data_IF_031899520742
#
_entry.id   IF_031899520742
#
_cell.length_a   1.000
_cell.length_b   1.000
_cell.length_c   1.000
_cell.angle_alpha   90.00
_cell.angle_beta   90.00
_cell.angle_gamma   90.00
#
_symmetry.space_group_name_H-M   'P 1'
#
loop_
_entity.id
_entity.type
_entity.pdbx_description
1 polymer ?
#
# COMPACT_ATOMS: atom_id res chain seq x y z
N UNK A 1 -14.18 0.03 -15.04
CA UNK A 1 -13.98 0.59 -13.76
C UNK A 1 -12.84 2.06 -13.90
N UNK A 2 -11.68 2.35 -14.45
CA UNK A 2 -11.04 3.27 -14.28
C UNK A 2 -11.72 4.73 -14.63
N UNK A 3 -12.00 4.80 -15.68
CA UNK A 3 -12.51 6.34 -16.08
C UNK A 3 -13.67 6.22 -15.49
N UNK A 4 -14.93 5.78 -15.20
CA UNK A 4 -16.25 5.93 -13.73
C UNK A 4 -15.50 6.17 -12.30
N UNK A 5 -14.39 5.51 -11.97
CA UNK A 5 -13.77 5.98 -10.78
C UNK A 5 -12.78 7.29 -10.76
N UNK A 6 -12.63 7.73 -11.80
CA UNK A 6 -11.71 8.93 -12.20
C UNK A 6 -12.72 10.23 -12.19
N UNK A 7 -14.18 10.20 -12.63
CA UNK A 7 -15.13 11.05 -12.71
C UNK A 7 -15.47 11.06 -10.99
N UNK A 8 -15.52 10.29 -10.07
CA UNK A 8 -15.95 9.99 -8.69
C UNK A 8 -15.06 10.63 -8.19
N UNK A 9 -13.56 10.58 -8.52
CA UNK A 9 -12.79 10.60 -6.99
C UNK A 9 -12.99 12.29 -6.14
N UNK A 10 -13.39 13.65 -6.91
CA UNK A 10 -13.58 14.74 -6.21
C UNK A 10 -14.32 14.73 -5.20
N UNK A 11 -15.64 13.91 -5.18
CA UNK A 11 -16.91 13.81 -4.72
C UNK A 11 -17.12 12.58 -3.50
N UNK A 12 -15.98 11.54 -3.48
CA UNK A 12 -16.08 10.71 -3.04
C UNK A 12 -15.30 10.51 -1.29
N UNK A 13 -15.98 9.95 -0.50
CA UNK A 13 -15.80 9.47 0.55
C UNK A 13 -16.47 8.53 1.32
N UNK A 14 -16.08 8.09 2.63
CA UNK A 14 -16.16 6.55 3.06
C UNK A 14 -15.85 5.95 1.92
N UNK A 15 -17.54 5.08 2.00
CA UNK A 15 -17.43 3.75 1.25
C UNK A 15 -17.33 3.72 -0.35
N UNK A 16 -17.65 5.26 -0.92
CA UNK A 16 -16.69 5.26 -2.27
C UNK A 16 -15.82 5.57 -2.65
N UNK A 17 -14.90 6.28 -1.64
CA UNK A 17 -13.38 6.63 -1.56
C UNK A 17 -12.83 4.83 -1.53
N UNK A 18 -13.48 4.14 -0.52
CA UNK A 18 -13.25 2.37 -0.54
C UNK A 18 -13.34 1.85 -2.03
N UNK A 19 -14.46 2.20 -2.55
CA UNK A 19 -14.51 1.43 -3.80
C UNK A 19 -13.93 1.83 -5.13
N UNK A 20 -13.24 3.05 -4.78
CA UNK A 20 -12.24 3.26 -6.07
C UNK A 20 -10.95 3.06 -5.53
N UNK A 21 -10.57 3.27 -4.15
CA UNK A 21 -9.29 2.76 -4.08
C UNK A 21 -8.89 0.65 -4.28
N UNK A 22 -10.46 0.10 -4.31
CA UNK A 22 -10.81 -1.10 -4.59
C UNK A 22 -10.07 -1.17 -6.30
N UNK A 23 -10.89 -0.59 -6.75
CA UNK A 23 -10.69 -0.83 -8.23
C UNK A 23 -9.20 -0.11 -8.54
N UNK A 24 -8.76 0.93 -8.46
CA UNK A 24 -7.04 1.57 -8.49
C UNK A 24 -5.98 0.66 -7.86
N UNK A 25 -6.45 -0.04 -6.87
CA UNK A 25 -5.39 -1.14 -6.73
C UNK A 25 -5.23 -2.47 -7.22
N UNK A 26 -6.71 -2.56 -8.01
CA UNK A 26 -6.44 -4.08 -8.89
C UNK A 26 -6.21 -3.52 -10.28
N UNK A 27 -6.72 -2.19 -10.88
CA UNK A 27 -6.55 -2.12 -12.27
C UNK A 27 -5.13 -0.67 -12.45
N UNK A 28 -5.07 0.02 -11.25
CA UNK A 28 -4.37 1.36 -12.05
C UNK A 28 -3.16 1.13 -11.52
N UNK A 29 -2.18 2.20 -11.95
CA UNK A 29 -1.00 2.15 -11.90
C UNK A 29 -0.70 3.50 -10.95
N UNK A 30 0.74 3.73 -11.86
CA UNK A 30 1.21 5.44 -11.31
C UNK A 30 0.05 6.77 -10.95
N UNK A 31 -0.65 6.24 -12.38
CA UNK A 31 -1.24 7.77 -12.44
C UNK A 31 -2.46 8.02 -11.22
N UNK A 32 -2.75 6.71 -10.74
CA UNK A 32 -4.05 6.74 -9.55
C UNK A 32 -2.94 6.70 -7.95
N UNK A 33 -2.26 6.46 -8.29
CA UNK A 33 -1.40 6.61 -7.08
C UNK A 33 -1.82 7.80 -6.03
N UNK A 34 -1.71 8.78 -6.25
CA UNK A 34 -1.66 10.01 -5.57
C UNK A 34 -2.96 9.93 -4.79
N UNK A 35 -4.09 9.53 -5.61
CA UNK A 35 -5.51 9.37 -5.13
C UNK A 35 -5.61 8.23 -4.08
N UNK A 36 -5.18 7.00 -4.64
CA UNK A 36 -5.09 5.74 -3.68
C UNK A 36 -4.30 5.95 -2.63
N UNK A 37 -2.61 6.69 -2.48
CA UNK A 37 -2.24 6.92 -1.21
C UNK A 37 -2.73 7.72 -0.64
N UNK A 38 -3.60 8.98 -0.57
CA UNK A 38 -4.17 10.25 0.06
C UNK A 38 -5.31 9.04 0.62
N UNK A 39 -6.34 8.66 0.13
CA UNK A 39 -7.18 7.75 0.84
C UNK A 39 -6.80 6.77 1.30
N UNK A 40 -6.09 6.19 1.03
CA UNK A 40 -5.78 5.02 2.38
C UNK A 40 -5.28 5.89 3.13
N UNK A 41 -4.68 6.68 3.94
CA UNK A 41 -4.32 7.26 4.85
C UNK A 41 -5.23 7.50 5.91
N UNK A 42 -6.40 7.92 5.17
CA UNK A 42 -7.76 8.37 5.81
C UNK A 42 -8.55 7.71 6.49
N UNK A 43 -8.24 6.27 6.03
CA UNK A 43 -9.37 4.93 6.05
C UNK A 43 -9.50 4.49 7.57
N UNK A 44 -10.48 4.16 7.93
CA UNK A 44 -10.57 2.88 9.27
C UNK A 44 -9.94 2.23 9.40
N UNK A 45 -9.53 1.40 10.51
CA UNK A 45 -8.73 0.32 10.47
C UNK A 45 -9.19 -0.82 10.29
N UNK A 46 -10.61 -0.86 10.04
CA UNK A 46 -11.01 -1.97 9.68
C UNK A 46 -11.18 -2.36 7.93
N UNK A 47 -11.60 -0.98 7.59
CA UNK A 47 -11.75 -0.69 5.94
C UNK A 47 -10.00 -0.60 5.48
N UNK A 48 -9.02 -0.36 6.27
CA UNK A 48 -7.36 -0.46 5.56
C UNK A 48 -6.60 -1.61 5.93
N UNK A 49 -7.28 -2.76 6.86
CA UNK A 49 -7.14 -4.00 6.76
C UNK A 49 -7.55 -4.88 5.55
N UNK A 50 -9.12 -4.40 5.11
CA UNK A 50 -9.48 -5.17 4.05
C UNK A 50 -9.12 -4.70 2.69
N UNK A 51 -8.24 -3.76 2.61
CA UNK A 51 -7.37 -2.99 1.34
C UNK A 51 -5.82 -3.47 1.17
N UNK A 52 -5.38 -3.79 2.52
CA UNK A 52 -3.99 -4.00 2.32
C UNK A 52 -3.22 -4.71 1.79
N UNK A 53 -4.04 -5.95 0.90
CA UNK A 53 -3.52 -6.37 0.21
C UNK A 53 -3.29 -6.41 -1.38
N UNK A 54 -4.59 -5.46 -1.60
CA UNK A 54 -4.86 -5.19 -2.83
C UNK A 54 -3.92 -4.09 -2.54
N UNK A 55 -3.90 -2.65 -1.97
CA UNK A 55 -3.14 -1.79 -1.67
C UNK A 55 -1.53 -2.49 -2.10
N UNK A 56 -1.20 -3.49 -1.21
CA UNK A 56 0.41 -3.97 -1.27
C UNK A 56 0.77 -4.66 -2.54
N UNK A 57 -0.31 -4.76 -3.62
CA UNK A 57 -0.29 -5.57 -4.99
C UNK A 57 -0.08 -4.27 -5.70
N UNK A 58 -0.46 -3.15 -5.16
CA UNK A 58 -0.36 -1.50 -6.39
C UNK A 58 1.14 -1.18 -6.15
N UNK A 59 1.09 -1.43 -4.91
CA UNK A 59 2.56 -1.00 -4.73
C UNK A 59 3.90 -1.60 -4.89
N UNK A 60 3.62 -3.31 -4.97
CA UNK A 60 4.38 -4.01 -5.78
C UNK A 60 4.61 -3.67 -7.22
N UNK A 61 3.61 -2.74 -8.00
CA UNK A 61 3.70 -2.57 -9.66
C UNK A 61 3.83 -1.22 -9.62
N UNK A 62 4.26 0.17 -9.03
CA UNK A 62 4.53 1.17 -8.98
C UNK A 62 6.18 1.07 -9.71
N UNK A 63 6.20 2.32 -10.64
CA UNK A 63 7.25 2.23 -11.51
C UNK A 63 8.05 3.08 -10.95
N UNK A 64 7.95 4.19 -9.94
CA UNK A 64 8.77 5.12 -9.60
C UNK A 64 9.26 4.56 -7.96
N UNK A 65 10.30 4.54 -7.67
CA UNK A 65 10.58 4.28 -6.43
C UNK A 65 10.26 5.19 -4.96
N UNK A 66 10.12 6.39 -5.28
CA UNK A 66 9.64 7.17 -4.34
C UNK A 66 8.12 7.07 -4.16
N UNK A 67 7.08 6.94 -5.05
CA UNK A 67 5.50 6.35 -4.74
C UNK A 67 5.74 4.67 -4.16
N UNK A 68 6.47 3.94 -4.29
CA UNK A 68 6.64 2.17 -4.54
C UNK A 68 6.99 2.65 -2.26
N UNK A 69 8.55 3.45 -1.94
CA UNK A 69 8.65 4.05 -0.73
C UNK A 69 7.32 4.52 0.22
N UNK A 70 6.90 4.89 -0.43
CA UNK A 70 5.51 5.90 0.44
C UNK A 70 4.46 4.56 0.63
N UNK A 71 4.59 4.03 -0.21
CA UNK A 71 3.46 2.36 -0.06
C UNK A 71 4.18 1.54 0.48
N UNK A 72 5.35 1.26 0.41
CA UNK A 72 6.36 0.41 2.19
C UNK A 72 5.68 1.06 3.37
N UNK A 73 6.32 2.47 3.38
CA UNK A 73 5.95 3.45 4.86
C UNK A 73 4.49 2.79 5.37
N UNK A 74 3.47 3.03 5.16
CA UNK A 74 2.11 3.05 5.07
C UNK A 74 1.60 1.43 5.17
N UNK A 75 2.47 0.76 4.72
CA UNK A 75 2.19 -0.82 5.26
C UNK A 75 3.32 -1.36 6.46
N UNK A 76 3.96 -0.92 6.82
CA UNK A 76 5.07 -0.60 8.19
C UNK A 76 4.22 0.27 8.87
N UNK A 77 3.76 1.19 8.31
CA UNK A 77 2.85 1.93 9.39
C UNK A 77 1.77 1.30 10.16
N UNK A 78 1.16 0.36 9.02
CA UNK A 78 0.00 -0.36 9.68
C UNK A 78 0.68 -1.74 10.43
N UNK A 79 1.28 -2.34 10.23
CA UNK A 79 2.30 -3.54 10.42
C UNK A 79 2.87 -3.09 12.30
N UNK A 80 3.19 -1.71 12.66
CA UNK A 80 3.80 -1.52 13.55
C UNK A 80 2.83 -0.85 14.62
N UNK A 81 1.17 -0.46 14.10
CA UNK A 81 0.62 -0.13 14.95
C UNK A 81 -0.16 -0.47 15.68
N UNK A 82 -0.56 -2.01 14.92
CA UNK A 82 -1.20 -3.16 14.88
C UNK A 82 -0.69 -4.55 15.20
N UNK A 83 0.89 -4.21 15.75
CA UNK A 83 1.65 -5.40 16.09
C UNK A 83 1.30 -6.21 16.95
N UNK A 84 0.47 -5.67 18.54
CA UNK A 84 -0.15 -6.63 19.39
C UNK A 84 -1.40 -7.19 19.14
N UNK A 85 -1.32 -7.17 17.91
CA UNK A 85 -2.73 -8.09 16.91
C UNK A 85 -2.11 -9.34 16.08
N UNK A 86 -0.31 -9.65 16.49
CA UNK A 86 -0.07 -10.34 15.66
C UNK A 86 -0.25 -10.44 14.41
N UNK A 87 -0.35 -9.24 13.95
CA UNK A 87 -0.52 -9.28 12.08
C UNK A 87 1.04 -9.44 11.57
N UNK A 88 2.24 -9.23 12.14
CA UNK A 88 3.86 -8.59 11.60
C UNK A 88 4.10 -9.95 10.59
N UNK A 89 4.05 -10.97 10.79
CA UNK A 89 3.80 -11.92 9.92
C UNK A 89 3.29 -11.85 8.32
N UNK A 90 1.87 -11.29 8.73
CA UNK A 90 1.28 -10.87 7.09
C UNK A 90 1.87 -9.76 6.85
N UNK A 91 2.05 -8.31 7.49
CA UNK A 91 2.71 -7.28 6.93
C UNK A 91 4.28 -7.80 6.82
N UNK A 92 4.97 -8.51 6.92
CA UNK A 92 6.22 -9.19 6.37
C UNK A 92 6.22 -9.96 4.96
N UNK A 93 5.40 -10.68 5.19
CA UNK A 93 5.26 -11.42 4.04
C UNK A 93 4.91 -10.36 2.64
N UNK A 94 3.81 -9.32 2.99
CA UNK A 94 3.52 -8.50 2.07
C UNK A 94 4.90 -7.74 1.78
N UNK A 95 5.39 -7.23 2.52
CA UNK A 95 6.61 -6.40 2.70
C UNK A 95 7.81 -7.13 1.54
N UNK A 96 7.88 -8.56 2.26
CA UNK A 96 8.86 -9.39 1.38
C UNK A 96 7.88 -9.21 -0.61
N UNK A 97 7.02 -9.67 -0.78
CA UNK A 97 6.50 -9.34 -2.30
C UNK A 97 6.73 -8.32 -2.99
N UNK A 98 6.76 -6.74 -2.08
CA UNK A 98 7.50 -5.74 -2.86
C UNK A 98 9.11 -6.38 -3.03
N UNK A 99 10.07 -6.49 -1.71
CA UNK A 99 11.05 -6.72 -1.97
C UNK A 99 11.55 -7.23 -3.06
N UNK A 100 10.95 -8.11 -3.56
CA UNK A 100 11.44 -8.96 -4.72
C UNK A 100 10.90 -8.43 -6.07
N UNK A 101 10.12 -7.75 -6.08
CA UNK A 101 9.48 -7.10 -7.61
C UNK A 101 11.01 -5.34 -7.21
N UNK A 102 10.61 -5.07 -6.30
CA UNK A 102 11.86 -3.86 -6.17
C UNK A 102 13.11 -4.41 -6.55
N UNK A 103 13.28 -5.27 -5.99
CA UNK A 103 15.01 -6.01 -6.55
C UNK A 103 15.38 -6.40 -8.23
N UNK A 104 14.11 -6.87 -8.73
CA UNK A 104 14.19 -6.91 -10.28
C UNK A 104 13.74 -5.58 -10.68
N UNK A 105 13.58 -4.88 -10.50
CA UNK A 105 13.55 -3.24 -11.00
C UNK A 105 14.79 -2.79 -10.84
N UNK A 106 16.18 -3.02 -9.66
CA UNK A 106 17.17 -2.68 -9.63
C UNK A 106 17.40 -1.40 -8.95
N UNK A 107 15.93 -1.36 -7.58
CA UNK A 107 15.46 0.02 -7.30
C UNK A 107 16.12 -0.36 -5.40
N UNK A 108 17.21 -0.32 -5.49
CA UNK A 108 17.82 -0.21 -3.91
C UNK A 108 17.93 0.23 -3.03
N UNK A 109 16.93 1.30 -3.44
CA UNK A 109 16.33 2.28 -2.26
C UNK A 109 15.46 1.82 -1.69
N UNK A 110 14.03 1.29 -2.64
CA UNK A 110 13.00 0.64 -1.92
C UNK A 110 13.05 -0.76 -0.76
N UNK A 111 14.62 -1.44 -1.90
CA UNK A 111 15.24 -2.84 -0.83
C UNK A 111 15.23 -2.75 0.37
N UNK A 112 16.26 -1.74 -0.01
CA UNK A 112 16.35 -1.05 1.73
C UNK A 112 15.29 -0.88 2.66
N UNK A 113 14.61 0.31 2.25
CA UNK A 113 13.01 0.52 2.82
C UNK A 113 12.49 -0.59 3.41
N UNK A 114 12.34 -1.81 2.55
CA UNK A 114 11.18 -2.96 2.73
C UNK A 114 11.99 -3.73 4.03
N UNK A 115 13.63 -4.03 4.17
CA UNK A 115 14.03 -4.35 4.74
C UNK A 115 14.10 -3.64 6.27
N UNK A 116 14.35 -2.26 6.00
CA UNK A 116 13.95 -1.39 7.29
C UNK A 116 12.33 -1.86 8.01
N UNK A 117 11.36 -1.64 7.05
CA UNK A 117 10.01 -2.11 7.42
C UNK A 117 10.10 -2.62 8.21
N UNK A 118 10.39 -4.69 7.68
CA UNK A 118 10.45 -5.70 8.24
C UNK A 118 11.08 -5.64 9.32
N UNK A 119 12.37 -4.76 9.69
CA UNK A 119 12.63 -5.21 10.85
C UNK A 119 11.86 -4.27 12.10
N UNK A 120 11.58 -3.30 11.56
CA UNK A 120 10.60 -2.11 12.78
C UNK A 120 9.02 -3.71 12.95
N UNK A 121 8.65 -3.98 12.66
CA UNK A 121 7.35 -4.25 12.40
C UNK A 121 7.97 -6.11 13.28
N UNK A 122 9.40 -6.31 12.98
CA UNK A 122 8.85 -7.38 13.97
C UNK A 122 9.64 -6.97 15.58
N UNK A 123 10.27 -6.03 15.81
CA UNK A 123 10.96 -5.27 16.90
C UNK A 123 9.92 -5.48 17.78
N UNK A 124 10.31 -6.16 19.14
CA UNK A 124 9.64 -6.16 20.64
C UNK A 124 9.12 -5.17 20.94
#
# INVERSE_FOLDING_TARGET
GLKSAKTLEKDSKGVLAQGIINIYAEQGGAEQWPYVYTNFKELGAQSKFELLPKFSTMVSRLEKSEDARQGIEEIKTVGVRYKSFGVGPFISTMLTNIKEQRTKLNDEASVKAVEQAIAEVNAK
#
